data_IF_042552128850
#
_entry.id   IF_042552128850
#
_cell.length_a   1.000
_cell.length_b   1.000
_cell.length_c   1.000
_cell.angle_alpha   90.00
_cell.angle_beta   90.00
_cell.angle_gamma   90.00
#
_symmetry.space_group_name_H-M   'P 1'
#
loop_
_entity.id
_entity.type
_entity.pdbx_description
1 polymer ?
#
# COMPACT_ATOMS: atom_id res chain seq x y z
N UNK A 1 33.00 31.04 -13.98
CA UNK A 1 32.44 30.16 -13.46
C UNK A 1 30.60 30.54 -13.85
N UNK A 2 29.47 29.62 -14.81
CA UNK A 2 27.93 30.35 -14.39
C UNK A 2 27.38 29.27 -13.89
N UNK A 3 27.06 29.95 -12.52
CA UNK A 3 26.28 29.22 -11.93
C UNK A 3 24.88 29.15 -12.61
N UNK A 4 24.85 27.54 -13.12
CA UNK A 4 23.84 26.97 -13.64
C UNK A 4 22.18 27.41 -12.36
N UNK A 5 21.36 28.13 -13.22
CA UNK A 5 19.92 27.92 -12.41
C UNK A 5 18.99 26.36 -12.25
N UNK A 6 19.75 26.13 -11.04
CA UNK A 6 18.71 24.80 -11.00
C UNK A 6 17.38 25.63 -10.52
N UNK A 7 16.02 25.69 -11.51
CA UNK A 7 15.35 25.88 -11.53
C UNK A 7 14.49 24.35 -9.84
N UNK A 8 14.36 24.80 -9.06
CA UNK A 8 13.65 24.41 -7.90
C UNK A 8 12.39 23.81 -8.62
N UNK A 9 12.37 22.41 -9.11
CA UNK A 9 11.19 22.05 -9.83
C UNK A 9 10.90 21.74 -8.50
N UNK A 10 9.92 22.44 -7.74
CA UNK A 10 9.21 21.23 -6.30
C UNK A 10 8.33 20.39 -7.22
N UNK A 11 9.15 19.34 -7.20
CA UNK A 11 8.47 17.78 -7.34
C UNK A 11 7.61 17.76 -6.58
N UNK A 12 6.18 17.88 -6.67
CA UNK A 12 5.05 17.13 -5.81
C UNK A 12 5.52 15.84 -6.17
N UNK A 13 6.45 14.96 -4.96
CA UNK A 13 6.28 13.58 -5.04
C UNK A 13 4.96 13.22 -5.35
N UNK A 14 5.47 12.21 -6.24
CA UNK A 14 4.08 11.29 -6.49
C UNK A 14 2.89 10.77 -5.67
N UNK A 15 3.75 10.45 -4.70
CA UNK A 15 3.62 10.12 -3.03
C UNK A 15 2.36 10.45 -2.54
N UNK A 16 2.47 11.98 -2.72
CA UNK A 16 1.13 13.17 -2.65
C UNK A 16 0.05 13.29 -3.26
N UNK A 17 -0.20 12.34 -4.56
CA UNK A 17 -1.29 12.50 -5.12
C UNK A 17 -2.16 11.15 -5.04
N UNK A 18 -1.28 9.95 -4.17
CA UNK A 18 -2.18 8.96 -3.76
C UNK A 18 -3.31 8.83 -3.13
N UNK A 19 -4.64 8.51 -3.77
CA UNK A 19 -5.34 8.42 -2.05
C UNK A 19 -5.23 7.36 -1.03
N UNK A 20 -4.64 7.55 0.00
CA UNK A 20 -3.77 6.66 0.64
C UNK A 20 -5.32 5.81 1.44
N UNK A 21 -6.29 6.83 1.94
CA UNK A 21 -6.98 6.18 2.83
C UNK A 21 -7.82 5.49 1.66
N UNK A 22 -7.95 5.48 0.52
CA UNK A 22 -8.84 4.48 -0.41
C UNK A 22 -7.95 3.15 -0.40
N UNK A 23 -7.24 2.97 -0.60
CA UNK A 23 -5.69 1.85 -0.32
C UNK A 23 -5.89 1.58 0.91
N UNK A 24 -5.92 2.11 2.28
CA UNK A 24 -6.14 1.23 3.68
C UNK A 24 -7.19 0.64 3.64
N UNK A 25 -8.81 1.36 2.97
CA UNK A 25 -9.83 0.52 3.05
C UNK A 25 -10.10 -0.56 2.19
N UNK A 26 -9.43 -0.71 1.59
CA UNK A 26 -9.54 -1.66 0.38
C UNK A 26 -8.74 -2.68 1.22
N UNK A 27 -7.38 -2.65 1.53
CA UNK A 27 -7.11 -4.02 2.21
C UNK A 27 -7.33 -3.85 3.71
N UNK A 28 -7.97 -3.47 4.23
CA UNK A 28 -8.91 -3.63 5.12
C UNK A 28 -10.39 -4.45 5.20
N UNK A 29 -10.58 -4.43 3.92
CA UNK A 29 -11.92 -4.95 3.63
C UNK A 29 -11.12 -6.64 3.40
N UNK A 30 -10.26 -6.46 2.92
CA UNK A 30 -9.97 -8.08 2.55
C UNK A 30 -9.38 -8.51 3.81
N UNK A 31 -8.49 -8.29 4.29
CA UNK A 31 -8.22 -8.95 5.92
C UNK A 31 -9.22 -8.92 6.62
N UNK A 32 -10.38 -8.15 6.26
CA UNK A 32 -11.41 -8.32 7.49
C UNK A 32 -11.99 -9.63 6.84
N UNK A 33 -12.22 -9.87 5.72
CA UNK A 33 -12.97 -11.38 5.06
C UNK A 33 -12.19 -12.45 5.53
N UNK A 34 -10.51 -12.18 5.36
CA UNK A 34 -9.49 -13.22 5.48
C UNK A 34 -9.70 -13.58 7.47
N UNK A 35 -9.98 -12.58 7.82
CA UNK A 35 -10.28 -13.09 9.18
C UNK A 35 -11.81 -13.91 9.70
N UNK A 36 -12.72 -13.31 9.24
CA UNK A 36 -13.60 -14.37 8.69
C UNK A 36 -13.65 -15.43 8.72
N UNK A 37 -13.14 -15.58 6.89
CA UNK A 37 -13.07 -17.09 6.28
C UNK A 37 -12.19 -17.72 7.62
N UNK A 38 -11.22 -17.08 8.19
CA UNK A 38 -10.51 -18.19 9.46
C UNK A 38 -11.04 -18.37 10.44
N UNK A 39 -12.17 -17.46 10.81
CA UNK A 39 -13.07 -17.43 12.10
C UNK A 39 -14.08 -19.35 11.99
N UNK A 40 -14.73 -18.93 10.35
CA UNK A 40 -15.33 -20.05 10.44
C UNK A 40 -14.78 -21.65 9.80
N UNK A 41 -13.40 -21.42 10.04
CA UNK A 41 -12.48 -22.74 9.65
C UNK A 41 -12.58 -22.86 7.88
N UNK A 42 -12.67 -21.75 6.86
CA UNK A 42 -12.80 -22.35 5.37
C UNK A 42 -11.27 -21.99 4.90
N UNK A 43 -10.22 -23.07 5.75
CA UNK A 43 -9.12 -22.92 5.13
C UNK A 43 -8.57 -22.43 3.41
N UNK A 44 -9.57 -23.02 2.44
CA UNK A 44 -9.36 -22.69 0.98
C UNK A 44 -9.33 -21.21 0.70
N UNK A 45 -10.51 -20.66 1.27
CA UNK A 45 -11.19 -19.11 1.22
C UNK A 45 -9.96 -18.05 1.50
N UNK A 46 -9.38 -18.45 2.99
CA UNK A 46 -8.17 -17.88 3.51
C UNK A 46 -7.31 -17.86 2.89
N UNK A 47 -6.55 -19.43 1.94
CA UNK A 47 -5.58 -19.16 0.94
C UNK A 47 -6.09 -18.37 0.00
N UNK A 48 -7.08 -18.50 -0.84
CA UNK A 48 -7.79 -17.80 -1.98
C UNK A 48 -7.31 -16.21 -1.70
N UNK A 49 -8.02 -15.50 -0.44
CA UNK A 49 -7.93 -14.10 -0.24
C UNK A 49 -6.61 -14.12 0.24
N UNK A 50 -5.63 -14.89 0.76
CA UNK A 50 -3.97 -14.30 0.93
C UNK A 50 -3.99 -13.62 0.11
N UNK A 51 -3.93 -14.72 -1.28
CA UNK A 51 -3.10 -14.91 -2.57
C UNK A 51 -3.60 -13.57 -3.22
N UNK A 52 -5.00 -13.29 -3.29
CA UNK A 52 -5.59 -12.11 -3.90
C UNK A 52 -4.39 -10.32 -2.80
N UNK A 53 -4.36 -10.93 -1.57
CA UNK A 53 -4.07 -9.97 -0.80
C UNK A 53 -2.35 -9.24 -1.54
N UNK A 54 -1.85 -10.60 -1.59
CA UNK A 54 -0.43 -10.47 -1.83
C UNK A 54 -0.16 -9.66 -3.39
N UNK A 55 -1.20 -10.06 -4.41
CA UNK A 55 -1.25 -9.58 -5.70
C UNK A 55 -1.70 -8.19 -5.76
N UNK A 56 -2.91 -7.49 -4.80
CA UNK A 56 -2.99 -6.18 -4.86
C UNK A 56 -1.84 -5.20 -4.98
N UNK A 57 -2.25 -4.44 -5.86
CA UNK A 57 -1.88 -3.07 -5.77
C UNK A 57 -1.64 -2.32 -5.03
N UNK A 58 -3.02 -1.89 -4.08
CA UNK A 58 -3.38 -1.14 -2.85
C UNK A 58 -1.91 -1.52 -1.83
N UNK A 59 -2.07 -3.37 -2.14
CA UNK A 59 -1.19 -3.60 -0.27
C UNK A 59 0.27 -2.99 -0.73
N UNK A 60 0.80 -3.71 -2.16
CA UNK A 60 1.73 -3.49 -2.49
C UNK A 60 2.56 -1.95 -1.83
N UNK A 61 1.39 -1.03 -2.64
CA UNK A 61 1.82 0.53 -2.46
C UNK A 61 1.93 1.25 -1.23
N UNK A 62 1.26 0.54 0.08
CA UNK A 62 1.60 0.69 1.06
C UNK A 62 2.47 -0.02 1.73
N UNK A 63 3.07 -0.97 1.74
CA UNK A 63 3.95 -1.84 1.90
C UNK A 63 5.08 -0.86 1.32
N UNK A 64 5.25 -0.43 0.37
CA UNK A 64 6.23 0.67 0.01
C UNK A 64 6.22 1.62 0.75
N UNK A 65 5.19 2.25 1.13
CA UNK A 65 5.13 3.64 2.01
C UNK A 65 5.59 3.08 2.53
N UNK A 66 5.23 2.18 3.90
CA UNK A 66 5.73 2.09 4.93
C UNK A 66 7.35 1.76 5.00
N UNK A 67 7.83 0.81 4.44
CA UNK A 67 9.34 0.87 4.37
C UNK A 67 10.12 1.96 3.73
N UNK A 68 9.37 2.68 2.76
CA UNK A 68 10.25 4.18 2.24
C UNK A 68 10.10 5.50 2.88
N UNK A 69 8.84 5.88 3.74
CA UNK A 69 8.40 7.00 4.63
C UNK A 69 8.31 6.94 6.09
N UNK A 70 7.86 5.34 6.59
CA UNK A 70 7.57 5.36 8.01
C UNK A 70 8.75 4.49 8.92
N UNK A 71 9.15 4.01 8.15
CA UNK A 71 10.62 2.87 8.69
C UNK A 71 11.56 4.31 8.98
N UNK A 72 11.80 4.65 10.36
CA UNK A 72 13.01 5.36 9.96
C UNK A 72 14.31 4.61 11.05
N UNK A 73 14.57 3.46 11.07
CA UNK A 73 15.59 2.77 11.36
C UNK A 73 14.81 1.47 12.46
#
# INVERSE_FOLDING_TARGET
MKKSKTQGLTQKSEWNTVNWRKLEITVFKLQKRIYQASKRGDVPVVRKLQKTLMKSWSAKMLAVRKVTQENKG
#
